data_IF_341101687943
#
_entry.id   IF_341101687943
#
_cell.length_a   1.000
_cell.length_b   1.000
_cell.length_c   1.000
_cell.angle_alpha   90.00
_cell.angle_beta   90.00
_cell.angle_gamma   90.00
#
_symmetry.space_group_name_H-M   'P 1'
#
loop_
_entity.id
_entity.type
_entity.pdbx_description
1 polymer ?
#
# COMPACT_ATOMS: atom_id res chain seq x y z
N UNK A 1 -67.79 64.71 7.51
CA UNK A 1 -67.67 63.28 6.92
C UNK A 1 -66.29 63.05 6.15
N UNK A 2 -66.03 62.43 6.96
CA UNK A 2 -64.48 61.55 6.88
C UNK A 2 -64.63 60.23 6.33
N UNK A 3 -63.90 59.73 4.93
CA UNK A 3 -64.06 58.24 5.15
C UNK A 3 -63.18 57.45 5.94
N UNK A 4 -63.51 56.43 6.24
CA UNK A 4 -62.40 55.34 6.89
C UNK A 4 -61.65 54.65 5.94
N UNK A 5 -60.36 54.84 5.71
CA UNK A 5 -59.20 54.07 4.57
C UNK A 5 -59.13 52.54 5.80
N UNK A 6 -59.80 51.71 5.29
CA UNK A 6 -59.37 50.38 5.46
C UNK A 6 -57.89 49.75 4.77
N UNK A 7 -57.02 49.32 5.97
CA UNK A 7 -56.06 49.06 6.02
C UNK A 7 -55.89 47.50 5.54
N UNK A 8 -55.46 47.29 4.21
CA UNK A 8 -55.48 45.46 3.70
C UNK A 8 -53.77 44.99 4.27
N UNK A 9 -53.65 44.46 4.96
CA UNK A 9 -52.53 43.95 5.07
C UNK A 9 -52.26 42.30 3.98
N UNK A 10 -50.86 42.71 3.51
CA UNK A 10 -50.94 41.55 2.31
C UNK A 10 -49.94 40.59 3.06
N UNK A 11 -49.98 39.67 3.78
CA UNK A 11 -49.18 38.55 4.13
C UNK A 11 -48.33 38.07 2.97
N UNK A 12 -46.79 38.12 3.20
CA UNK A 12 -46.27 37.60 2.80
C UNK A 12 -46.08 36.38 3.20
N UNK A 13 -46.25 35.38 2.42
CA UNK A 13 -45.55 33.82 2.71
C UNK A 13 -44.18 33.71 2.62
N UNK A 14 -42.96 33.63 3.09
CA UNK A 14 -41.61 33.41 2.75
C UNK A 14 -41.87 31.64 2.91
N UNK A 15 -41.87 31.19 1.66
CA UNK A 15 -41.29 29.78 1.91
C UNK A 15 -39.92 29.27 1.68
N UNK A 16 -39.49 28.86 2.78
CA UNK A 16 -37.89 28.60 3.46
C UNK A 16 -37.44 27.04 2.72
N UNK A 17 -36.83 27.16 1.37
CA UNK A 17 -36.88 25.69 0.75
C UNK A 17 -35.14 25.31 1.59
N UNK A 18 -35.49 24.39 2.24
CA UNK A 18 -34.38 23.61 2.59
C UNK A 18 -34.03 23.22 2.23
N UNK A 19 -32.67 23.44 1.38
CA UNK A 19 -31.76 22.22 0.54
C UNK A 19 -31.41 21.70 1.26
N UNK A 20 -31.48 20.64 1.20
CA UNK A 20 -30.66 19.12 2.14
C UNK A 20 -29.54 19.13 1.43
N UNK A 21 -27.83 18.96 1.69
CA UNK A 21 -26.94 19.20 1.71
C UNK A 21 -26.67 17.32 1.57
N UNK A 22 -26.88 16.61 0.56
CA UNK A 22 -26.58 15.74 0.43
C UNK A 22 -24.94 15.14 0.27
N UNK A 23 -23.97 14.86 1.42
CA UNK A 23 -23.29 15.13 1.57
C UNK A 23 -22.75 13.46 0.98
N UNK A 24 -22.56 13.10 -0.11
CA UNK A 24 -22.03 12.21 -0.98
C UNK A 24 -20.95 11.79 0.00
N UNK A 25 -20.53 11.08 0.46
CA UNK A 25 -19.77 9.85 0.80
C UNK A 25 -19.26 9.78 -0.47
N UNK A 26 -18.08 9.57 -1.17
CA UNK A 26 -17.35 9.36 -2.20
C UNK A 26 -16.96 8.20 -1.42
N UNK A 27 -17.18 6.65 -1.11
CA UNK A 27 -16.07 5.63 -0.96
C UNK A 27 -14.81 5.91 -1.62
N UNK A 28 -13.68 5.84 -0.98
CA UNK A 28 -12.28 5.85 -1.66
C UNK A 28 -12.01 4.75 -1.71
N UNK A 29 -12.57 3.97 -2.72
CA UNK A 29 -12.39 3.20 -3.35
C UNK A 29 -11.21 2.92 -3.56
N UNK A 30 -10.24 3.65 -3.60
CA UNK A 30 -8.69 3.60 -4.14
C UNK A 30 -7.44 3.71 -3.35
N UNK A 31 -7.88 4.35 -1.97
CA UNK A 31 -6.71 3.93 -0.93
C UNK A 31 -6.46 2.49 -0.72
N UNK A 32 -6.88 1.40 -1.05
CA UNK A 32 -6.06 0.19 -0.63
C UNK A 32 -5.94 -1.04 -2.12
N UNK A 33 -5.18 -1.81 -1.85
CA UNK A 33 -5.06 -2.55 -3.17
C UNK A 33 -5.96 -4.12 -2.95
N UNK A 34 -6.25 -3.88 -4.00
CA UNK A 34 -7.35 -5.05 -4.48
C UNK A 34 -6.25 -6.11 -5.07
N UNK A 35 -6.83 -7.45 -3.97
CA UNK A 35 -6.17 -8.87 -4.38
C UNK A 35 -7.27 -9.54 -4.97
N UNK A 36 -6.22 -10.51 -5.99
CA UNK A 36 -7.34 -11.58 -6.41
C UNK A 36 -6.43 -12.87 -5.51
N UNK A 37 -6.59 -14.02 -6.41
CA UNK A 37 -6.61 -15.12 -5.80
C UNK A 37 -4.54 -15.48 -5.29
N UNK A 38 -4.58 -16.38 -5.30
CA UNK A 38 -2.85 -17.06 -4.70
C UNK A 38 -2.50 -17.03 -5.91
N UNK A 39 -0.64 -16.87 -6.05
CA UNK A 39 -0.06 -16.59 -7.49
C UNK A 39 1.14 -17.29 -6.69
N UNK A 40 2.11 -17.32 -8.02
CA UNK A 40 3.27 -17.82 -7.97
C UNK A 40 4.23 -16.56 -6.83
N UNK A 41 4.93 -17.59 -6.30
CA UNK A 41 6.33 -16.88 -5.50
C UNK A 41 7.35 -16.23 -6.42
N UNK A 42 7.93 -14.84 -5.94
CA UNK A 42 9.03 -14.71 -7.29
C UNK A 42 9.81 -15.99 -6.96
N UNK A 43 11.16 -16.09 -7.55
CA UNK A 43 11.91 -17.56 -7.65
C UNK A 43 13.02 -16.82 -6.65
N UNK A 44 13.51 -15.31 -6.44
CA UNK A 44 14.40 -14.82 -5.57
C UNK A 44 14.03 -15.29 -3.84
N UNK A 45 12.53 -14.58 -3.31
CA UNK A 45 11.95 -14.93 -2.57
C UNK A 45 11.15 -16.36 -2.76
N UNK A 46 11.65 -17.39 -2.80
CA UNK A 46 11.61 -18.71 -2.73
C UNK A 46 13.05 -19.45 -2.61
N UNK A 47 13.97 -18.96 -3.23
CA UNK A 47 15.49 -19.22 -2.67
C UNK A 47 15.77 -19.40 -1.33
N UNK A 48 15.08 -17.58 -1.13
CA UNK A 48 15.32 -16.72 0.16
C UNK A 48 14.90 -17.39 1.36
N UNK A 49 13.41 -18.34 1.12
CA UNK A 49 12.80 -19.09 2.21
C UNK A 49 13.28 -20.40 2.28
N UNK A 50 14.46 -21.04 1.09
CA UNK A 50 15.32 -22.05 1.63
C UNK A 50 16.33 -22.08 2.03
N UNK A 51 16.59 -20.73 2.53
CA UNK A 51 18.23 -20.62 3.74
C UNK A 51 17.16 -19.96 4.61
N UNK A 52 16.13 -19.30 4.53
CA UNK A 52 15.89 -18.42 5.96
C UNK A 52 14.34 -19.11 6.11
N UNK A 53 14.31 -19.97 6.21
CA UNK A 53 12.99 -20.89 6.56
C UNK A 53 11.90 -20.16 7.27
N UNK A 54 12.64 -20.12 8.37
CA UNK A 54 12.10 -19.23 9.63
C UNK A 54 11.51 -17.91 9.71
N UNK A 55 11.74 -17.41 8.38
CA UNK A 55 10.37 -16.05 8.07
C UNK A 55 9.42 -16.09 7.01
N UNK A 56 9.76 -17.31 6.54
CA UNK A 56 8.76 -17.87 5.53
C UNK A 56 7.84 -18.93 6.31
N UNK A 57 6.63 -18.60 5.80
CA UNK A 57 5.27 -19.48 6.18
C UNK A 57 4.94 -18.88 7.49
N UNK A 58 5.23 -17.71 8.14
CA UNK A 58 4.48 -17.45 9.02
C UNK A 58 3.04 -17.14 8.98
N UNK A 59 2.62 -17.58 10.04
CA UNK A 59 0.87 -17.55 9.71
C UNK A 59 0.22 -16.49 10.70
N UNK A 60 -0.01 -15.34 10.04
CA UNK A 60 -0.66 -13.78 11.03
C UNK A 60 -2.05 -14.35 11.92
N UNK A 61 -1.79 -13.68 13.00
CA UNK A 61 -2.97 -14.56 13.54
C UNK A 61 -4.25 -12.95 13.45
N UNK A 62 -4.48 -12.20 12.64
CA UNK A 62 -5.34 -10.72 12.45
C UNK A 62 -4.48 -10.30 10.63
N UNK A 63 -5.37 -10.01 10.35
CA UNK A 63 -5.11 -9.41 8.87
C UNK A 63 -5.41 -7.80 8.97
N UNK A 64 -6.59 -7.73 10.27
CA UNK A 64 -7.26 -6.23 10.39
C UNK A 64 -6.18 -5.36 10.07
N UNK A 65 -5.97 -4.43 9.15
CA UNK A 65 -5.31 -2.74 8.73
C UNK A 65 -4.52 -2.64 10.20
N UNK A 66 -3.30 -1.92 9.71
CA UNK A 66 -2.70 -1.05 10.89
C UNK A 66 -3.25 -0.31 11.37
N UNK A 67 -3.88 0.14 12.66
CA UNK A 67 -4.41 1.24 12.79
C UNK A 67 -3.03 2.40 13.04
N UNK A 68 -3.66 3.43 11.98
CA UNK A 68 -2.28 4.51 11.68
C UNK A 68 -2.30 5.79 12.40
N UNK A 69 -1.55 5.63 13.97
CA UNK A 69 -1.31 6.98 14.86
C UNK A 69 -0.34 7.51 14.17
N UNK A 70 -0.20 8.62 14.93
CA UNK A 70 1.22 9.46 14.49
C UNK A 70 2.71 8.90 15.01
N UNK A 71 2.65 8.58 16.12
CA UNK A 71 3.79 7.49 16.99
C UNK A 71 4.01 6.03 16.14
N UNK A 72 2.99 5.44 15.35
CA UNK A 72 3.41 4.40 14.28
C UNK A 72 4.20 5.09 12.92
N UNK A 73 2.96 6.07 12.19
CA UNK A 73 3.62 6.98 11.63
C UNK A 73 5.30 7.52 11.25
N UNK A 74 5.43 8.34 12.68
CA UNK A 74 6.94 8.23 12.92
C UNK A 74 7.82 6.92 13.01
N UNK A 75 7.82 6.02 13.30
CA UNK A 75 8.13 4.88 12.69
C UNK A 75 8.50 4.52 11.95
N UNK A 76 7.26 3.92 11.41
CA UNK A 76 7.39 4.11 9.18
C UNK A 76 8.47 5.04 8.37
N UNK A 77 8.17 5.79 8.94
CA UNK A 77 9.03 7.26 8.05
C UNK A 77 10.38 7.02 8.52
N UNK A 78 10.81 6.63 9.63
CA UNK A 78 12.25 6.46 10.64
C UNK A 78 12.88 5.46 10.17
N UNK A 79 12.02 4.17 9.65
CA UNK A 79 12.70 3.50 9.13
C UNK A 79 12.86 3.30 7.70
N UNK A 80 12.48 3.93 7.44
CA UNK A 80 12.33 3.84 6.00
C UNK A 80 13.77 4.63 5.24
N UNK A 81 13.61 5.89 5.95
CA UNK A 81 14.69 7.29 5.83
C UNK A 81 16.22 6.40 6.38
N UNK A 82 15.73 5.85 7.84
CA UNK A 82 17.78 4.79 8.04
C UNK A 82 17.96 4.34 7.02
N UNK A 83 16.93 3.30 6.44
CA UNK A 83 17.76 1.93 5.89
C UNK A 83 17.90 2.55 4.51
N UNK A 84 17.36 3.28 3.83
CA UNK A 84 17.61 4.45 2.74
C UNK A 84 19.29 4.82 2.79
N UNK A 85 19.07 5.75 3.90
CA UNK A 85 20.45 6.27 3.89
C UNK A 85 21.69 5.54 4.19
N UNK A 86 21.53 4.24 5.02
CA UNK A 86 22.91 3.65 5.53
C UNK A 86 23.01 2.53 4.09
N UNK A 87 21.90 2.25 3.32
CA UNK A 87 22.11 1.03 2.19
C UNK A 87 22.41 1.77 0.90
N UNK A 88 23.83 1.14 0.38
CA UNK A 88 24.07 1.94 -0.86
C UNK A 88 23.38 0.86 -1.33
N UNK A 89 22.86 1.15 -3.44
CA UNK A 89 22.83 0.38 -3.96
C UNK A 89 23.65 -0.33 -4.80
N UNK A 90 23.52 -1.64 -4.68
CA UNK A 90 24.22 -2.33 -5.96
C UNK A 90 23.42 -3.91 -6.21
N UNK A 91 23.59 -3.86 -7.60
CA UNK A 91 22.65 -5.39 -7.94
C UNK A 91 23.36 -6.92 -7.44
N UNK A 92 22.35 -7.65 -7.66
CA UNK A 92 22.90 -9.16 -6.74
C UNK A 92 23.85 -9.73 -8.05
N UNK A 93 24.23 -8.75 -9.35
CA UNK A 93 24.87 -9.29 -9.72
C UNK A 93 26.30 -8.94 -9.76
N UNK A 94 26.41 -7.47 -8.99
CA UNK A 94 27.63 -7.23 -8.51
C UNK A 94 28.46 -7.50 -7.04
N UNK A 95 27.36 -7.84 -6.29
CA UNK A 95 27.60 -8.40 -4.80
C UNK A 95 27.82 -10.08 -5.25
N UNK A 96 26.96 -11.19 -5.70
CA UNK A 96 27.00 -11.94 -5.45
C UNK A 96 27.38 -13.29 -6.64
N UNK A 97 27.19 -12.22 -7.83
CA UNK A 97 28.10 -13.14 -9.30
C UNK A 97 26.68 -13.99 -10.18
N UNK A 98 25.60 -13.28 -9.84
CA UNK A 98 23.87 -13.85 -9.70
C UNK A 98 23.03 -13.15 -9.69
N UNK A 99 21.99 -13.06 -10.16
CA UNK A 99 20.85 -13.03 -10.67
C UNK A 99 19.66 -13.11 -9.63
N UNK A 100 18.72 -12.29 -8.60
CA UNK A 100 18.08 -12.59 -7.92
C UNK A 100 18.50 -13.30 -6.84
N UNK A 101 19.33 -12.87 -5.70
CA UNK A 101 19.52 -13.18 -4.26
C UNK A 101 19.26 -12.54 -3.40
N UNK A 102 17.86 -12.64 -3.02
CA UNK A 102 17.47 -12.24 -1.76
C UNK A 102 18.08 -11.80 -0.30
N UNK A 103 18.65 -11.31 0.36
CA UNK A 103 19.32 -11.12 1.33
C UNK A 103 18.82 -10.24 2.19
N UNK A 104 19.28 -10.00 3.45
CA UNK A 104 19.72 -8.77 4.51
C UNK A 104 20.96 -8.51 4.27
N UNK A 105 20.77 -7.07 3.66
CA UNK A 105 21.75 -6.79 3.63
C UNK A 105 22.70 -5.92 4.54
N UNK A 106 23.89 -5.73 4.50
CA UNK A 106 24.95 -4.96 5.64
C UNK A 106 24.84 -3.72 5.45
N UNK A 107 25.62 -3.09 4.22
CA UNK A 107 26.27 -1.87 3.65
C UNK A 107 25.60 -1.70 1.84
N UNK A 108 25.19 -2.95 1.25
CA UNK A 108 24.94 -2.74 0.23
C UNK A 108 23.73 -3.71 -0.08
N UNK A 109 23.09 -3.38 -1.36
CA UNK A 109 21.91 -4.67 -1.63
C UNK A 109 21.29 -3.83 -2.60
N UNK A 110 20.09 -4.26 -3.64
CA UNK A 110 19.26 -3.93 -4.69
C UNK A 110 17.53 -3.88 -3.86
N UNK A 111 16.85 -3.82 -4.42
CA UNK A 111 15.56 -3.44 -4.22
C UNK A 111 14.97 -4.45 -3.11
N UNK A 112 15.02 -5.58 -3.36
CA UNK A 112 14.33 -6.22 -2.55
C UNK A 112 15.13 -6.70 -0.79
N UNK A 113 16.30 -6.45 -1.25
CA UNK A 113 17.02 -6.16 0.23
C UNK A 113 16.95 -5.30 1.12
N UNK A 114 16.77 -3.98 0.44
CA UNK A 114 16.20 -3.10 1.47
C UNK A 114 14.49 -3.67 1.73
N UNK A 115 13.62 -3.87 1.27
CA UNK A 115 12.73 -4.31 1.58
C UNK A 115 12.30 -5.09 2.51
N UNK A 116 13.36 -6.43 2.65
CA UNK A 116 13.46 -7.30 3.57
C UNK A 116 14.08 -6.44 4.88
N UNK A 117 15.02 -5.92 4.72
CA UNK A 117 15.71 -5.28 5.55
C UNK A 117 14.72 -4.26 6.52
N UNK A 118 14.08 -3.32 5.45
CA UNK A 118 12.59 -2.66 6.40
C UNK A 118 11.97 -3.53 6.98
N UNK A 119 11.41 -4.32 6.09
CA UNK A 119 10.42 -5.40 6.82
C UNK A 119 10.79 -6.00 8.70
N UNK A 120 11.91 -6.14 8.48
CA UNK A 120 12.56 -6.91 9.73
C UNK A 120 13.00 -5.86 10.75
N UNK A 121 13.36 -4.60 10.52
CA UNK A 121 13.16 -3.60 11.49
C UNK A 121 11.88 -2.94 12.01
N UNK A 122 10.97 -2.42 11.16
CA UNK A 122 9.01 -2.87 11.52
C UNK A 122 8.75 -3.97 12.12
N UNK A 123 9.36 -5.18 11.84
CA UNK A 123 8.34 -6.29 12.81
C UNK A 123 9.49 -6.00 14.34
N UNK A 124 10.76 -5.95 14.52
CA UNK A 124 11.38 -5.35 15.59
C UNK A 124 10.57 -4.36 16.58
N UNK A 125 10.33 -3.46 15.69
CA UNK A 125 9.67 -2.35 16.25
C UNK A 125 8.31 -2.37 16.50
N UNK A 126 7.45 -3.80 16.45
CA UNK A 126 5.95 -4.07 16.39
C UNK A 126 5.18 -4.08 16.19
N UNK A 127 5.66 -3.92 14.55
CA UNK A 127 4.55 -3.71 13.44
C UNK A 127 4.63 -5.39 13.02
N UNK A 128 3.50 -6.17 12.78
CA UNK A 128 3.05 -7.23 12.49
C UNK A 128 3.36 -7.33 10.90
N UNK A 129 3.77 -8.27 10.63
CA UNK A 129 4.14 -8.99 9.20
C UNK A 129 2.77 -8.88 8.25
N UNK A 130 1.89 -9.09 8.94
CA UNK A 130 0.22 -8.73 7.92
C UNK A 130 0.05 -7.80 7.68
N UNK A 131 0.59 -6.65 8.66
CA UNK A 131 0.40 -5.45 7.67
C UNK A 131 1.68 -4.91 6.54
N UNK A 132 3.06 -5.49 6.92
CA UNK A 132 3.93 -5.46 5.91
C UNK A 132 4.18 -6.19 5.29
N UNK A 133 3.91 -6.14 3.76
CA UNK A 133 3.86 -6.92 2.75
C UNK A 133 4.95 -6.69 1.15
N UNK A 134 5.57 -7.54 1.19
CA UNK A 134 6.69 -7.15 0.24
C UNK A 134 5.87 -7.46 -1.26
N UNK A 135 5.88 -6.26 -2.15
CA UNK A 135 5.00 -6.32 -3.02
C UNK A 135 6.33 -6.02 -4.68
N UNK A 136 5.99 -6.77 -5.55
CA UNK A 136 6.58 -6.65 -6.91
C UNK A 136 5.77 -5.81 -7.85
N UNK A 137 6.06 -5.39 -8.12
CA UNK A 137 5.85 -4.14 -9.26
C UNK A 137 6.44 -4.07 -10.25
N UNK A 138 6.08 -3.46 -11.35
CA UNK A 138 6.86 -3.13 -12.64
C UNK A 138 7.20 -1.21 -12.85
N UNK A 139 8.10 -1.04 -12.79
CA UNK A 139 8.52 0.77 -13.08
C UNK A 139 8.26 1.25 -14.65
N UNK A 140 7.88 2.34 -14.50
CA UNK A 140 7.38 2.91 -16.22
C UNK A 140 8.43 2.77 -17.19
N UNK A 141 10.07 2.43 -16.97
CA UNK A 141 10.63 2.07 -18.23
C UNK A 141 10.29 0.15 -18.58
N UNK A 142 9.54 -0.43 -17.69
CA UNK A 142 9.28 -1.87 -17.72
C UNK A 142 10.26 -2.95 -17.17
N UNK A 143 11.10 -2.46 -16.52
CA UNK A 143 12.15 -3.11 -14.85
C UNK A 143 10.76 -3.46 -13.85
N UNK A 144 11.58 -4.75 -13.36
CA UNK A 144 11.18 -5.59 -12.37
C UNK A 144 11.51 -4.46 -11.06
N UNK A 145 10.67 -4.02 -10.30
CA UNK A 145 10.85 -3.87 -8.93
C UNK A 145 10.44 -4.27 -7.85
N UNK A 146 10.88 -4.08 -6.64
CA UNK A 146 10.20 -4.85 -4.93
C UNK A 146 9.97 -3.08 -4.62
N UNK A 147 9.43 -3.17 -3.92
CA UNK A 147 8.97 -2.23 -2.16
C UNK A 147 8.22 -2.67 -1.07
N UNK A 148 7.90 -2.65 -0.29
CA UNK A 148 7.51 -2.54 0.77
C UNK A 148 6.20 -1.90 0.81
N UNK A 149 4.80 -2.65 1.17
CA UNK A 149 3.62 -2.21 1.29
C UNK A 149 3.27 -1.99 2.51
N UNK A 150 3.01 -1.41 3.06
CA UNK A 150 2.25 -1.14 4.18
C UNK A 150 0.64 -0.42 4.52
N UNK A 151 -0.24 -1.82 4.80
CA UNK A 151 -1.32 -2.17 5.39
C UNK A 151 -1.79 -1.50 6.16
N UNK A 152 -2.20 -0.15 5.95
CA UNK A 152 -3.40 1.09 7.28
C UNK A 152 -4.82 1.01 7.06
N UNK A 153 -5.28 1.34 8.11
CA UNK A 153 -6.48 1.58 8.31
C UNK A 153 -7.44 3.25 6.90
N UNK A 154 -6.00 3.66 7.20
CA UNK A 154 -5.82 5.20 6.49
C UNK A 154 -5.57 5.00 4.54
N UNK A 155 -5.07 4.09 3.99
CA UNK A 155 -4.90 3.20 2.84
C UNK A 155 -3.58 2.13 3.04
N UNK A 156 -3.14 1.72 1.77
CA UNK A 156 -1.66 0.91 1.17
C UNK A 156 -0.60 2.27 0.84
N UNK A 157 0.66 2.11 1.60
CA UNK A 157 1.37 3.19 1.85
C UNK A 157 2.78 2.60 1.77
N UNK A 158 3.75 2.93 -0.02
CA UNK A 158 5.27 2.28 -0.22
C UNK A 158 5.96 2.88 0.21
N UNK A 159 6.74 1.76 0.74
CA UNK A 159 8.33 2.46 1.46
C UNK A 159 9.13 1.66 0.05
N UNK A 160 9.99 2.63 -0.40
CA UNK A 160 10.38 2.27 -1.98
C UNK A 160 12.01 2.68 -1.39
N UNK A 161 13.50 2.50 -2.11
CA UNK A 161 14.46 2.68 -1.70
C UNK A 161 15.18 3.63 -2.91
N UNK A 162 14.17 3.92 -4.08
CA UNK A 162 14.82 5.03 -5.05
C UNK A 162 14.12 6.40 -4.69
N UNK A 163 13.33 6.51 -3.74
CA UNK A 163 13.05 8.14 -2.71
C UNK A 163 12.31 7.64 -1.43
N UNK A 164 12.85 8.44 -0.51
CA UNK A 164 12.43 8.32 0.75
C UNK A 164 11.25 9.13 0.97
N UNK A 165 9.58 9.32 -0.02
CA UNK A 165 9.06 9.75 0.53
C UNK A 165 8.14 8.50 0.44
N UNK A 166 7.22 8.36 1.33
CA UNK A 166 6.27 7.94 1.39
C UNK A 166 4.69 8.27 0.73
N UNK A 167 4.55 7.04 -0.17
CA UNK A 167 3.45 7.60 -0.87
C UNK A 167 2.10 7.10 -0.64
N UNK A 168 0.83 6.95 -0.89
CA UNK A 168 -0.55 6.06 -1.48
C UNK A 168 -0.20 5.18 -2.23
N UNK A 169 0.20 4.20 -2.48
CA UNK A 169 0.15 2.83 -3.43
C UNK A 169 -0.48 3.18 -5.17
N UNK A 170 -1.93 3.96 -5.38
CA UNK A 170 -2.00 4.97 -6.70
C UNK A 170 -1.56 6.20 -6.70
N UNK A 171 -0.24 7.39 -5.77
CA UNK A 171 0.08 8.81 -6.16
C UNK A 171 2.03 7.63 -6.69
N UNK A 172 1.69 6.09 -7.08
CA UNK A 172 3.18 6.09 -7.64
C UNK A 172 2.64 5.50 -8.57
N UNK A 173 4.04 5.52 -10.10
CA UNK A 173 3.48 5.60 -11.20
C UNK A 173 3.57 3.64 -11.88
N UNK A 174 3.78 2.91 -10.60
CA UNK A 174 4.21 1.63 -10.74
C UNK A 174 2.96 1.00 -11.33
N UNK A 175 3.09 -0.20 -11.97
CA UNK A 175 2.30 -1.15 -12.36
C UNK A 175 2.26 -2.41 -11.19
N UNK A 176 1.17 -2.47 -10.28
CA UNK A 176 1.07 -3.66 -10.06
C UNK A 176 1.56 -4.82 -9.67
N UNK A 177 1.79 -5.89 -9.84
CA UNK A 177 1.63 -7.35 -10.12
C UNK A 177 1.15 -8.06 -9.05
N UNK A 178 1.87 -8.13 -8.18
CA UNK A 178 1.58 -9.37 -6.65
C UNK A 178 2.39 -8.86 -5.71
N UNK A 179 1.53 -9.85 -4.01
CA UNK A 179 2.65 -9.12 -3.24
C UNK A 179 2.27 -10.12 -1.91
N UNK A 180 2.77 -10.03 -1.05
CA UNK A 180 2.82 -11.09 -0.29
C UNK A 180 1.14 -11.16 -0.05
N UNK A 181 0.69 -12.43 0.81
CA UNK A 181 -0.34 -12.75 2.03
C UNK A 181 -0.43 -12.02 2.81
N UNK A 182 -1.34 -11.34 3.25
CA UNK A 182 -1.29 -10.75 4.74
C UNK A 182 -1.27 -11.81 5.55
N UNK A 183 -1.89 -13.19 5.44
CA UNK A 183 -2.22 -14.24 5.92
C UNK A 183 -0.89 -15.24 6.17
N UNK A 184 -0.21 -15.15 5.22
CA UNK A 184 1.25 -16.13 5.40
C UNK A 184 2.29 -15.74 4.52
N UNK A 185 3.40 -15.40 5.45
CA UNK A 185 4.91 -14.44 4.58
C UNK A 185 5.26 -15.95 3.55
N UNK A 186 4.92 -17.12 3.38
CA UNK A 186 5.27 -17.82 2.62
C UNK A 186 4.53 -17.71 0.96
N UNK A 187 3.45 -17.75 1.03
CA UNK A 187 2.18 -17.14 0.16
C UNK A 187 2.48 -15.34 -0.33
N UNK A 188 1.43 -15.47 -2.06
CA UNK A 188 1.66 -14.61 -2.68
C UNK A 188 -0.07 -14.33 -3.38
N UNK A 189 -0.41 -13.42 -3.41
CA UNK A 189 -1.24 -13.11 -4.19
C UNK A 189 -1.16 -12.00 -5.66
N UNK A 190 -2.13 -12.07 -6.39
CA UNK A 190 -1.85 -11.20 -7.38
C UNK A 190 -2.98 -9.97 -6.58
N UNK A 191 -2.49 -8.82 -7.47
CA UNK A 191 -3.26 -7.18 -6.98
C UNK A 191 -3.68 -7.18 -8.79
N UNK A 192 -5.28 -6.42 -8.49
CA UNK A 192 -6.01 -6.34 -9.44
C UNK A 192 -5.73 -5.14 -9.70
N UNK A 193 -5.51 -4.26 -10.88
CA UNK A 193 -5.50 -3.64 -11.36
C UNK A 193 -6.91 -2.73 -12.15
N UNK A 194 -7.65 -1.66 -12.22
CA UNK A 194 -8.40 -1.54 -12.57
C UNK A 194 -8.70 -2.10 -14.41
N UNK A 195 -7.16 -1.92 -15.03
CA UNK A 195 -7.34 -2.91 -16.53
C UNK A 195 -7.20 -4.15 -16.42
N UNK A 196 -7.20 -4.74 -15.51
CA UNK A 196 -7.31 -6.07 -15.62
C UNK A 196 -9.06 -6.53 -15.09
N UNK A 197 -9.75 -5.66 -14.65
CA UNK A 197 -11.13 -5.77 -14.01
C UNK A 197 -11.85 -5.68 -15.84
N UNK A 198 -11.69 -4.80 -16.74
CA UNK A 198 -12.52 -5.06 -17.64
C UNK A 198 -12.15 -6.09 -18.54
N UNK A 199 -11.27 -6.75 -18.73
CA UNK A 199 -11.14 -7.90 -19.20
C UNK A 199 -11.59 -9.19 -19.23
N UNK A 200 -11.75 -9.38 -18.01
CA UNK A 200 -13.08 -10.41 -17.48
C UNK A 200 -14.33 -10.17 -17.39
N UNK A 201 -15.06 -9.27 -18.57
CA UNK A 201 -16.02 -9.40 -18.16
C UNK A 201 -16.82 -9.47 -19.69
N UNK A 202 -16.53 -10.21 -20.27
CA UNK A 202 -17.33 -10.81 -21.79
C UNK A 202 -17.15 -12.80 -21.45
N UNK A 203 -17.52 -12.43 -20.97
CA UNK A 203 -18.25 -13.88 -21.28
C UNK A 203 -19.59 -14.24 -21.88
N UNK A 204 -19.50 -14.68 -23.18
CA UNK A 204 -20.79 -15.09 -24.28
C UNK A 204 -21.39 -16.19 -23.68
#
# INVERSE_FOLDING_TARGET
>A
MFPVFKKVSVGVLSAVAAFGIFASTAAASGEFMITGGLTSQPIGHYEFCKRESAECGIRNKSMAPLKLDQQVWNKIVQVNLSVNDRIQPMTDMEIYGQEEYWAYPTTVGDCEDYVLLKQRELSQAGISLSHMLITVVRKPDGEGHAVLTVRTDRGDFILDNLTDEILNWQATDYTYLKRQSDQNTGQWVSIETPSNLVVGSVRR
#
